data_IF_472167686582
#
_entry.id   IF_472167686582
#
_cell.length_a   1.000
_cell.length_b   1.000
_cell.length_c   1.000
_cell.angle_alpha   90.00
_cell.angle_beta   90.00
_cell.angle_gamma   90.00
#
_symmetry.space_group_name_H-M   'P 1'
#
loop_
_entity.id
_entity.type
_entity.pdbx_description
1 polymer ?
#
# COMPACT_ATOMS: atom_id res chain seq x y z
N UNK A 1 61.90 -12.36 -23.15
CA UNK A 1 60.61 -12.32 -22.86
C UNK A 1 59.33 -11.72 -22.93
N UNK A 2 58.64 -12.04 -23.40
CA UNK A 2 57.52 -11.47 -24.00
C UNK A 2 55.95 -11.89 -23.61
N UNK A 3 55.00 -10.76 -23.28
CA UNK A 3 53.69 -10.91 -23.13
C UNK A 3 53.29 -10.92 -21.39
N UNK A 4 52.33 -10.76 -20.90
CA UNK A 4 51.10 -9.97 -21.46
C UNK A 4 50.27 -8.79 -20.82
N UNK A 5 50.00 -8.31 -21.53
CA UNK A 5 49.00 -7.27 -21.06
C UNK A 5 47.57 -8.10 -21.11
N UNK A 6 46.54 -8.04 -19.94
CA UNK A 6 45.54 -8.67 -19.86
C UNK A 6 44.49 -6.99 -19.49
N UNK A 7 43.90 -6.64 -20.24
CA UNK A 7 42.49 -5.92 -20.56
C UNK A 7 41.27 -6.92 -20.09
N UNK A 8 40.24 -6.58 -20.15
CA UNK A 8 39.13 -6.90 -19.45
C UNK A 8 38.99 -7.29 -18.26
N UNK A 9 37.40 -6.66 -17.35
CA UNK A 9 35.78 -6.43 -18.40
C UNK A 9 35.19 -5.87 -17.27
N UNK A 10 34.10 -5.28 -17.96
CA UNK A 10 32.89 -4.16 -16.86
C UNK A 10 32.07 -5.53 -15.91
N UNK A 11 31.36 -4.76 -15.13
CA UNK A 11 30.55 -5.22 -13.88
C UNK A 11 30.96 -5.16 -12.57
N UNK A 12 30.48 -4.61 -11.36
CA UNK A 12 28.99 -3.85 -11.20
C UNK A 12 29.29 -3.06 -10.16
N UNK A 13 28.50 -1.77 -10.14
CA UNK A 13 27.94 -1.22 -8.91
C UNK A 13 27.59 -1.89 -8.07
N UNK A 14 27.78 -2.48 -6.77
CA UNK A 14 27.26 -2.79 -6.03
C UNK A 14 26.14 -2.25 -5.24
N UNK A 15 24.64 -2.40 -4.83
CA UNK A 15 23.43 -2.59 -5.46
C UNK A 15 23.65 -2.00 -3.96
N UNK A 16 23.68 -0.39 -4.22
CA UNK A 16 23.48 0.67 -3.11
C UNK A 16 22.80 2.13 -3.93
N UNK A 17 21.87 2.07 -4.27
CA UNK A 17 21.07 3.53 -4.50
C UNK A 17 20.07 3.27 -3.40
N UNK A 18 20.88 4.70 -2.77
CA UNK A 18 19.78 5.16 -1.77
C UNK A 18 18.25 5.48 -2.92
N UNK A 19 17.31 4.99 -3.25
CA UNK A 19 16.24 5.06 -3.70
C UNK A 19 16.02 6.58 -3.32
N UNK A 20 16.45 8.01 -4.51
CA UNK A 20 16.16 9.21 -4.34
C UNK A 20 14.97 9.32 -4.10
N UNK A 21 14.24 10.07 -3.35
CA UNK A 21 13.13 10.57 -2.72
C UNK A 21 12.43 11.71 -3.89
N UNK A 22 11.86 10.87 -5.04
CA UNK A 22 11.28 10.90 -6.00
C UNK A 22 10.07 10.51 -5.93
N UNK A 23 8.89 11.51 -5.03
CA UNK A 23 7.71 11.82 -5.22
C UNK A 23 6.87 12.66 -4.02
N UNK A 24 7.07 12.46 -3.48
CA UNK A 24 6.01 13.34 -2.15
C UNK A 24 6.62 14.24 -1.46
N UNK A 25 6.78 15.54 -1.60
CA UNK A 25 7.13 16.59 -1.27
C UNK A 25 6.85 16.97 0.32
N UNK A 26 7.76 16.54 1.30
CA UNK A 26 8.04 17.04 2.73
C UNK A 26 7.67 16.40 4.08
N UNK A 27 6.94 14.86 3.72
CA UNK A 27 6.53 14.24 5.17
C UNK A 27 7.52 12.94 5.53
N UNK A 28 8.04 12.81 6.81
CA UNK A 28 8.68 12.05 7.48
C UNK A 28 7.69 10.70 7.05
N UNK A 29 7.99 9.29 6.29
CA UNK A 29 7.44 8.06 6.61
C UNK A 29 7.25 7.35 7.76
N UNK A 30 6.42 6.72 8.27
CA UNK A 30 5.90 5.96 9.26
C UNK A 30 7.33 4.99 8.91
N UNK A 31 8.08 5.11 9.68
CA UNK A 31 9.55 4.12 9.96
C UNK A 31 8.92 2.96 10.90
N UNK A 32 7.89 3.04 11.13
CA UNK A 32 7.86 0.82 11.77
C UNK A 32 6.22 1.12 11.74
N UNK A 33 5.54 0.52 11.53
CA UNK A 33 4.27 -0.02 11.73
C UNK A 33 4.28 -0.55 13.10
N UNK A 34 3.40 -0.60 14.16
CA UNK A 34 3.56 -0.87 15.49
C UNK A 34 3.19 -2.71 15.46
N UNK A 35 1.72 -2.72 14.53
CA UNK A 35 0.96 -4.60 14.07
C UNK A 35 0.58 -3.88 12.60
N UNK A 36 0.27 -5.61 12.53
CA UNK A 36 0.41 -6.81 11.07
C UNK A 36 -1.13 -5.67 10.66
N UNK A 37 -1.76 -5.15 11.03
CA UNK A 37 -2.68 -3.84 9.76
C UNK A 37 -2.38 -2.49 9.56
N UNK A 38 -1.42 -1.87 10.41
CA UNK A 38 -0.97 -0.86 10.00
C UNK A 38 0.20 -1.13 8.82
N UNK A 39 1.20 -2.48 8.91
CA UNK A 39 2.01 -2.49 7.97
C UNK A 39 1.29 -3.17 6.41
N UNK A 40 0.02 -3.55 6.32
CA UNK A 40 -0.61 -3.78 5.15
C UNK A 40 -1.01 -2.63 4.80
N UNK A 41 -1.05 -1.12 5.36
CA UNK A 41 -1.68 -0.24 5.12
C UNK A 41 -0.37 0.36 4.63
N UNK A 42 0.40 0.75 5.14
CA UNK A 42 1.91 0.71 4.72
C UNK A 42 2.52 0.52 3.24
N UNK A 43 2.59 -1.25 3.26
CA UNK A 43 3.10 -1.38 1.97
C UNK A 43 2.06 -1.53 0.96
N UNK A 44 0.38 -0.97 1.29
CA UNK A 44 -0.62 -0.82 0.09
C UNK A 44 0.29 0.72 -0.27
N UNK A 45 0.59 1.44 0.09
CA UNK A 45 0.87 2.97 -0.25
C UNK A 45 1.81 3.16 -0.68
N UNK A 46 2.99 2.19 -0.72
CA UNK A 46 4.43 1.97 -0.94
C UNK A 46 4.26 1.42 -2.19
N UNK A 47 3.21 0.32 -2.58
CA UNK A 47 2.85 -0.46 -3.92
C UNK A 47 2.48 0.40 -4.55
N UNK A 48 1.25 1.33 -4.21
CA UNK A 48 1.15 2.54 -4.62
C UNK A 48 2.18 3.61 -5.52
N UNK A 49 3.02 4.10 -4.67
CA UNK A 49 4.00 4.56 -4.96
C UNK A 49 4.50 4.59 -6.45
N UNK A 50 5.41 3.30 -6.14
CA UNK A 50 6.40 2.01 -6.74
C UNK A 50 5.22 1.80 -8.24
N UNK A 51 4.26 2.37 -8.11
CA UNK A 51 3.24 2.16 -9.50
C UNK A 51 2.73 0.90 -9.58
N UNK A 52 3.34 -0.10 -8.48
CA UNK A 52 3.15 -1.99 -8.68
C UNK A 52 1.86 -1.59 -7.85
N UNK A 53 0.57 -2.04 -9.27
CA UNK A 53 -0.76 -1.56 -8.79
C UNK A 53 -0.87 -3.26 -8.64
N UNK A 54 -0.46 -4.50 -8.95
CA UNK A 54 -0.63 -5.78 -8.98
C UNK A 54 -0.43 -5.55 -7.32
N UNK A 55 0.87 -5.66 -7.07
CA UNK A 55 0.69 -5.69 -5.15
C UNK A 55 -0.05 -4.67 -4.36
N UNK A 56 -0.12 -3.86 -5.04
CA UNK A 56 -1.23 -2.54 -4.31
C UNK A 56 -2.97 -3.50 -4.63
N UNK A 57 -3.21 -4.13 -5.29
CA UNK A 57 -4.63 -5.10 -5.80
C UNK A 57 -4.23 -5.72 -4.77
N UNK A 58 -3.06 -6.85 -4.43
CA UNK A 58 -2.63 -7.67 -3.28
C UNK A 58 -3.16 -7.48 -2.12
N UNK A 59 -3.10 -6.60 -1.58
CA UNK A 59 -3.22 -5.93 -0.25
C UNK A 59 -4.88 -5.71 -0.05
N UNK A 60 -5.66 -5.54 -0.84
CA UNK A 60 -7.12 -5.32 -0.74
C UNK A 60 -8.01 -6.72 -1.06
N UNK A 61 -8.99 -6.96 0.19
CA UNK A 61 -9.51 -7.83 0.33
C UNK A 61 -10.65 -7.84 -0.69
N UNK A 62 -11.41 -9.22 -0.65
CA UNK A 62 -12.57 -8.96 -1.03
C UNK A 62 -13.52 -7.97 -1.49
N UNK A 63 -13.92 -6.96 0.03
CA UNK A 63 -14.52 -6.56 -0.32
C UNK A 63 -14.81 -5.17 -0.81
N UNK A 64 -13.11 -4.69 -1.02
CA UNK A 64 -12.52 -3.63 -1.83
C UNK A 64 -11.96 -3.90 -2.97
N UNK A 65 -11.56 -4.80 -3.76
CA UNK A 65 -11.92 -5.51 -4.90
C UNK A 65 -13.40 -5.58 -5.81
N UNK A 66 -14.12 -5.70 -4.87
CA UNK A 66 -15.95 -5.62 -5.45
C UNK A 66 -16.10 -4.09 -5.89
N UNK A 67 -15.37 -2.81 -5.10
CA UNK A 67 -15.64 -1.70 -5.30
C UNK A 67 -14.73 -1.35 -6.87
N UNK A 68 -14.00 -2.12 -7.31
CA UNK A 68 -13.63 -1.50 -8.19
C UNK A 68 -13.73 -2.66 -9.78
N UNK A 69 -14.96 -3.76 -9.49
CA UNK A 69 -15.78 -4.05 -10.36
C UNK A 69 -15.25 -6.01 -10.08
N UNK A 70 -14.51 -6.69 -9.37
CA UNK A 70 -13.98 -7.47 -9.05
C UNK A 70 -15.03 -8.29 -8.24
N UNK A 71 -16.19 -8.51 -8.72
CA UNK A 71 -17.36 -9.39 -7.80
C UNK A 71 -17.31 -10.71 -7.87
N UNK A 72 -16.19 -11.73 -8.94
CA UNK A 72 -15.91 -12.77 -9.27
C UNK A 72 -14.97 -13.20 -9.70
N UNK A 73 -14.04 -14.34 -9.32
CA UNK A 73 -12.76 -14.53 -9.32
C UNK A 73 -12.22 -14.60 -11.44
N UNK A 74 -13.38 -14.32 -11.75
CA UNK A 74 -13.30 -14.51 -13.49
C UNK A 74 -13.41 -12.64 -13.53
N UNK A 75 -13.65 -11.88 -12.74
CA UNK A 75 -14.18 -10.26 -13.18
C UNK A 75 -11.93 -9.64 -12.36
N UNK A 76 -11.49 -10.54 -11.52
CA UNK A 76 -10.63 -10.14 -10.85
C UNK A 76 -9.62 -9.38 -11.99
N UNK A 77 -9.19 -9.60 -12.80
CA UNK A 77 -8.21 -8.72 -13.90
C UNK A 77 -9.03 -7.94 -14.56
N UNK A 78 -10.45 -7.41 -14.29
CA UNK A 78 -11.10 -6.32 -14.59
C UNK A 78 -11.01 -5.18 -13.70
N UNK A 79 -11.37 -5.75 -13.08
CA UNK A 79 -11.02 -4.85 -11.55
C UNK A 79 -9.71 -4.49 -11.11
N UNK A 80 -8.63 -5.00 -11.37
CA UNK A 80 -7.54 -4.80 -11.15
C UNK A 80 -7.27 -3.61 -12.71
N UNK A 81 -7.31 -3.37 -13.61
CA UNK A 81 -7.58 -3.02 -14.64
C UNK A 81 -7.92 -1.41 -14.51
N UNK A 82 -9.11 -1.51 -13.72
CA UNK A 82 -10.16 -0.36 -13.12
C UNK A 82 -9.30 0.08 -11.80
N UNK A 83 -8.69 -0.55 -11.04
CA UNK A 83 -8.11 0.01 -10.01
C UNK A 83 -6.49 0.63 -10.47
N UNK A 84 -6.38 0.29 -11.27
CA UNK A 84 -4.79 0.68 -12.27
C UNK A 84 -5.09 1.91 -12.71
N UNK A 85 -6.26 2.14 -13.45
CA UNK A 85 -6.36 3.50 -13.96
C UNK A 85 -6.78 4.55 -13.22
N UNK A 86 -7.74 4.02 -11.90
CA UNK A 86 -8.00 5.01 -11.21
C UNK A 86 -6.99 5.56 -10.53
N UNK A 87 -5.80 4.72 -9.92
CA UNK A 87 -4.93 5.08 -9.13
C UNK A 87 -3.60 5.90 -9.97
N UNK A 88 -3.71 5.49 -11.09
CA UNK A 88 -2.30 6.62 -11.97
C UNK A 88 -2.98 7.85 -12.38
N UNK A 89 -4.58 7.67 -12.62
CA UNK A 89 -5.52 8.92 -12.76
C UNK A 89 -5.42 10.09 -11.63
N UNK A 90 -5.27 9.56 -10.15
CA UNK A 90 -5.43 10.29 -8.87
C UNK A 90 -4.45 10.64 -8.07
N UNK A 91 -3.14 10.03 -8.19
CA UNK A 91 -2.30 9.79 -7.30
C UNK A 91 -1.07 9.55 -7.99
N UNK A 92 -0.62 11.28 -7.88
CA UNK A 92 1.21 11.08 -8.56
C UNK A 92 2.14 10.65 -7.05
N UNK A 93 1.94 10.85 -6.65
CA UNK A 93 2.22 10.18 -5.05
C UNK A 93 1.91 10.38 -3.73
N UNK A 94 1.91 9.52 -3.01
CA UNK A 94 1.00 9.32 -1.58
C UNK A 94 1.91 8.82 -0.55
N UNK A 95 2.15 9.28 0.17
CA UNK A 95 3.29 8.92 1.26
C UNK A 95 2.46 8.64 3.08
N UNK A 96 2.48 7.98 3.53
CA UNK A 96 1.86 8.07 4.69
C UNK A 96 2.68 8.52 5.79
N UNK A 97 2.62 9.38 6.81
CA UNK A 97 2.96 10.19 7.54
C UNK A 97 2.95 9.54 9.28
N UNK A 98 1.83 9.18 9.25
CA UNK A 98 1.12 8.68 10.64
C UNK A 98 0.00 8.02 10.27
N UNK A 99 -0.25 6.96 11.45
CA UNK A 99 -1.03 6.00 11.26
C UNK A 99 -1.28 5.62 13.02
N UNK A 100 -2.94 5.68 13.21
CA UNK A 100 -3.18 5.44 14.23
C UNK A 100 -4.25 4.24 14.37
N UNK A 101 -4.00 3.46 14.75
CA UNK A 101 -5.14 2.39 15.23
C UNK A 101 -6.80 3.36 16.02
N UNK A 102 -7.73 3.47 15.60
CA UNK A 102 -8.23 4.31 16.40
C UNK A 102 -9.74 3.68 17.37
N UNK A 103 -9.93 2.33 17.76
CA UNK A 103 -10.68 1.20 18.66
C UNK A 103 -11.77 1.51 17.78
N UNK A 104 -12.52 0.42 17.33
CA UNK A 104 -14.03 0.51 16.81
C UNK A 104 -14.67 1.43 18.22
N UNK A 105 -15.56 2.24 18.11
CA UNK A 105 -16.58 2.25 18.73
C UNK A 105 -17.36 1.28 19.41
N UNK A 106 -17.28 -0.14 18.68
CA UNK A 106 -17.80 -1.58 19.09
C UNK A 106 -16.88 -2.33 19.72
N UNK A 107 -16.73 -2.54 21.05
CA UNK A 107 -15.34 -3.00 21.97
C UNK A 107 -16.00 -5.01 20.98
N UNK A 108 -16.90 -5.25 20.73
CA UNK A 108 -17.29 -6.49 21.13
C UNK A 108 -17.26 -7.57 19.54
N UNK A 109 -17.52 -6.47 18.30
CA UNK A 109 -17.27 -7.46 16.98
C UNK A 109 -15.54 -6.99 16.46
N UNK A 110 -14.33 -6.51 17.07
CA UNK A 110 -13.34 -6.03 16.53
C UNK A 110 -12.35 -6.61 17.07
N UNK A 111 -12.40 -7.15 18.13
CA UNK A 111 -11.27 -7.81 18.75
C UNK A 111 -11.38 -9.31 18.36
N UNK A 112 -12.48 -10.18 18.13
CA UNK A 112 -12.78 -11.75 17.85
C UNK A 112 -12.67 -11.75 16.39
N UNK A 113 -12.31 -10.83 15.90
CA UNK A 113 -11.90 -11.12 14.20
C UNK A 113 -10.86 -10.25 13.69
N UNK A 114 -10.31 -10.19 14.82
CA UNK A 114 -8.91 -8.73 14.22
C UNK A 114 -9.22 -8.29 13.45
N UNK A 115 -10.32 -7.37 13.54
CA UNK A 115 -10.53 -6.34 12.41
C UNK A 115 -10.46 -4.97 13.08
N UNK A 116 -9.64 -3.96 12.35
CA UNK A 116 -9.67 -2.80 13.61
C UNK A 116 -9.82 -1.81 12.35
N UNK A 117 -9.90 -0.33 12.58
CA UNK A 117 -10.09 0.60 11.75
C UNK A 117 -8.59 1.69 12.00
N UNK A 118 -7.99 2.05 11.54
CA UNK A 118 -6.83 2.93 11.75
C UNK A 118 -7.38 4.29 10.84
N UNK A 119 -6.86 5.09 11.34
CA UNK A 119 -6.60 6.69 10.95
C UNK A 119 -5.36 7.10 10.27
N UNK A 120 -5.44 7.47 9.11
CA UNK A 120 -4.38 7.25 8.22
C UNK A 120 -3.95 8.66 7.45
N UNK A 121 -2.99 9.43 8.37
CA UNK A 121 -2.50 10.28 7.17
C UNK A 121 -1.68 10.51 6.49
N UNK A 122 -1.84 11.56 5.37
CA UNK A 122 -1.62 10.60 4.02
C UNK A 122 -0.61 12.68 3.29
N UNK A 123 0.52 12.31 2.82
CA UNK A 123 0.95 13.68 2.08
C UNK A 123 1.28 13.40 1.01
N UNK A 124 0.40 13.49 0.11
CA UNK A 124 -0.69 12.99 -1.04
C UNK A 124 -0.23 14.28 -2.28
N UNK A 125 0.22 14.11 -3.38
CA UNK A 125 0.26 14.55 -4.50
C UNK A 125 -0.46 14.25 -5.54
N UNK A 126 -1.90 15.04 -5.78
CA UNK A 126 -3.13 14.74 -6.44
C UNK A 126 -2.84 14.92 -7.85
N UNK A 127 -3.24 14.28 -8.90
CA UNK A 127 -3.56 15.09 -10.33
C UNK A 127 -5.14 15.46 -10.08
N UNK A 128 -5.11 16.66 -10.49
CA UNK A 128 -6.24 17.40 -10.36
C UNK A 128 -7.37 16.65 -11.01
N UNK A 129 -8.98 17.10 -10.05
CA UNK A 129 -10.00 16.50 -9.93
C UNK A 129 -10.43 15.36 -9.67
N UNK A 130 -9.10 14.50 -8.78
CA UNK A 130 -9.60 13.37 -8.57
C UNK A 130 -10.05 12.84 -6.84
N UNK A 131 -10.20 14.09 -6.46
CA UNK A 131 -10.64 14.18 -4.65
C UNK A 131 -9.36 13.10 -3.64
N UNK A 132 -9.45 13.89 -2.69
CA UNK A 132 -8.54 13.45 -1.53
C UNK A 132 -8.49 11.80 -1.00
N UNK A 133 -7.79 10.99 -0.95
CA UNK A 133 -7.87 9.49 -0.46
C UNK A 133 -8.61 9.69 1.22
N UNK A 134 -9.23 8.85 1.48
CA UNK A 134 -9.94 8.38 2.86
C UNK A 134 -8.89 8.90 3.37
N UNK A 135 -9.39 8.70 5.07
CA UNK A 135 -8.37 9.05 6.02
C UNK A 135 -8.97 7.95 6.67
N UNK A 136 -10.04 6.91 6.44
CA UNK A 136 -9.31 5.51 7.52
C UNK A 136 -9.92 4.52 6.30
N UNK A 137 -9.36 3.18 7.11
CA UNK A 137 -9.00 2.27 6.56
C UNK A 137 -9.19 1.42 7.51
N UNK A 138 -10.19 0.21 7.14
CA UNK A 138 -10.68 -1.17 7.88
C UNK A 138 -9.13 -2.20 7.46
N UNK A 139 -8.76 -2.84 8.13
CA UNK A 139 -7.60 -3.93 7.99
C UNK A 139 -7.86 -5.06 8.80
N UNK A 140 -7.57 -6.56 8.15
CA UNK A 140 -7.30 -7.31 8.68
C UNK A 140 -5.50 -7.55 9.96
N UNK A 141 -6.44 -7.79 11.30
CA UNK A 141 -5.19 -7.80 11.76
C UNK A 141 -5.36 -9.45 13.14
N UNK A 142 -5.82 -10.29 12.32
CA UNK A 142 -6.37 -11.40 12.83
C UNK A 142 -5.00 -11.78 13.85
N UNK A 143 -4.48 -11.91 15.39
CA UNK A 143 -3.37 -12.19 15.68
C UNK A 143 -3.27 -13.69 15.90
N UNK A 144 -4.30 -14.36 15.71
CA UNK A 144 -3.98 -15.65 16.02
C UNK A 144 -4.06 -16.50 14.97
N UNK A 145 -3.19 -16.36 13.05
CA UNK A 145 -3.97 -17.27 12.22
C UNK A 145 -2.58 -17.26 11.42
N UNK A 146 -2.64 -18.82 11.53
CA UNK A 146 -1.92 -19.13 10.25
C UNK A 146 -3.19 -19.37 8.80
N UNK A 147 -3.75 -18.08 8.90
CA UNK A 147 -4.63 -17.76 7.57
C UNK A 147 -4.06 -16.51 6.80
N UNK A 148 -5.13 -16.22 6.12
CA UNK A 148 -4.25 -14.77 4.96
C UNK A 148 -3.51 -14.03 5.38
N UNK A 149 -2.40 -13.62 4.82
CA UNK A 149 -2.15 -12.29 5.32
C UNK A 149 -3.29 -11.05 5.46
N UNK A 150 -2.82 -9.86 6.12
CA UNK A 150 -3.43 -9.10 6.42
C UNK A 150 -3.96 -8.03 5.14
N UNK A 151 -5.16 -7.85 4.96
CA UNK A 151 -5.87 -7.48 4.14
C UNK A 151 -6.81 -5.96 4.36
N UNK A 152 -7.00 -4.81 3.12
CA UNK A 152 -7.89 -3.82 3.82
C UNK A 152 -8.61 -4.15 3.08
N UNK A 153 -9.82 -4.05 4.15
CA UNK A 153 -11.52 -4.66 3.90
C UNK A 153 -12.38 -3.46 3.74
N UNK A 154 -11.89 -2.11 4.25
CA UNK A 154 -13.10 -1.14 4.05
C UNK A 154 -11.97 0.32 3.72
N UNK A 155 -12.51 0.92 3.71
CA UNK A 155 -12.08 2.65 3.99
C UNK A 155 -12.87 3.91 4.13
N UNK A 156 -12.91 4.78 4.57
CA UNK A 156 -14.03 5.99 4.62
C UNK A 156 -13.51 7.16 5.27
N UNK A 157 -14.07 8.50 4.59
CA UNK A 157 -13.70 9.44 4.61
C UNK A 157 -13.96 10.26 6.39
N UNK A 158 -15.28 9.25 6.69
CA UNK A 158 -15.10 9.95 8.05
C UNK A 158 -15.86 8.31 9.16
N UNK A 159 -15.62 8.31 10.43
CA UNK A 159 -16.32 7.58 10.83
C UNK A 159 -17.42 7.90 11.93
#
# INVERSE_FOLDING_TARGET
>A
MVAVTALFGAGYPLCGRPSAEVGCAGGRPVTRPVDEGERVIVDYFNAVNDRDYGAAWGYLGRPMRAIYGATSPDHDRDGLAQFSLRMDQRVRCVRVTEIVNVGSADPQMSASMGIQWYRVKLDAEYVAAAGALPAFYKASADPHAGAPPPLIMGQATSL
#
